data_IF_902459542826
#
_entry.id   IF_902459542826
#
_cell.length_a   1.000
_cell.length_b   1.000
_cell.length_c   1.000
_cell.angle_alpha   90.00
_cell.angle_beta   90.00
_cell.angle_gamma   90.00
#
_symmetry.space_group_name_H-M   'P 1'
#
loop_
_entity.id
_entity.type
_entity.pdbx_description
1 polymer ?
#
# COMPACT_ATOMS: atom_id res chain seq x y z
N UNK A 1 35.63 -6.84 36.06
CA UNK A 1 35.49 -7.93 34.59
C UNK A 1 33.90 -8.27 34.19
N UNK A 2 32.90 -8.55 35.21
CA UNK A 2 31.54 -9.18 34.69
C UNK A 2 30.37 -7.54 34.24
N UNK A 3 31.00 -6.59 34.66
CA UNK A 3 30.07 -5.10 34.45
C UNK A 3 30.57 -4.88 32.95
N UNK A 4 31.59 -5.14 31.87
CA UNK A 4 31.49 -5.19 30.80
C UNK A 4 31.29 -6.10 30.12
N UNK A 5 31.16 -6.88 30.26
CA UNK A 5 30.22 -8.07 29.76
C UNK A 5 28.94 -7.84 29.41
N UNK A 6 28.12 -7.44 30.37
CA UNK A 6 26.88 -6.99 29.85
C UNK A 6 26.76 -5.31 29.36
N UNK A 7 27.67 -4.35 29.51
CA UNK A 7 27.26 -3.33 28.28
C UNK A 7 27.82 -3.26 27.03
N UNK A 8 28.70 -4.43 26.38
CA UNK A 8 28.41 -5.15 25.37
C UNK A 8 27.45 -5.70 24.61
N UNK A 9 26.73 -6.85 25.24
CA UNK A 9 25.60 -7.62 25.43
C UNK A 9 24.03 -6.77 24.99
N UNK A 10 24.27 -5.49 25.53
CA UNK A 10 23.04 -4.40 25.59
C UNK A 10 23.13 -3.88 24.27
N UNK A 11 24.49 -3.22 23.57
CA UNK A 11 24.87 -2.41 22.77
C UNK A 11 24.68 -3.61 21.17
N UNK A 12 24.97 -4.79 21.47
CA UNK A 12 24.47 -6.02 20.31
C UNK A 12 23.02 -5.89 20.40
N UNK A 13 22.39 -6.37 20.98
CA UNK A 13 21.02 -6.12 21.11
C UNK A 13 19.86 -4.80 20.54
N UNK A 14 20.65 -3.90 20.83
CA UNK A 14 19.95 -2.17 19.82
C UNK A 14 20.00 -2.24 18.68
N UNK A 15 21.15 -2.97 18.02
CA UNK A 15 21.11 -3.13 16.22
C UNK A 15 20.25 -3.53 15.83
N UNK A 16 20.10 -4.74 16.35
CA UNK A 16 19.17 -5.59 15.30
C UNK A 16 17.77 -4.94 15.05
N UNK A 17 17.08 -4.02 15.39
CA UNK A 17 15.43 -3.35 15.30
C UNK A 17 15.47 -2.64 14.31
N UNK A 18 16.94 -2.42 13.47
CA UNK A 18 16.71 -1.30 12.21
C UNK A 18 16.63 -1.38 11.05
N UNK A 19 16.85 -3.23 10.45
CA UNK A 19 16.55 -3.64 9.44
C UNK A 19 15.66 -4.31 9.31
N UNK A 20 14.78 -3.71 8.20
CA UNK A 20 13.50 -3.85 7.43
C UNK A 20 12.11 -3.11 7.94
N UNK A 21 12.23 -1.25 7.87
CA UNK A 21 11.28 -0.91 7.79
C UNK A 21 10.92 -1.12 5.87
N UNK A 22 9.61 -1.27 5.40
CA UNK A 22 10.03 -1.88 4.31
C UNK A 22 9.99 -0.45 3.41
N UNK A 23 11.02 -0.39 2.35
CA UNK A 23 10.89 0.95 1.64
C UNK A 23 9.61 1.13 1.36
N UNK A 24 9.09 2.57 1.13
CA UNK A 24 7.79 2.71 0.37
C UNK A 24 7.67 2.35 -0.54
N UNK A 25 7.52 1.67 -1.17
CA UNK A 25 7.41 1.09 -3.02
C UNK A 25 5.98 2.67 -2.99
N UNK A 26 5.92 3.29 -4.01
CA UNK A 26 5.07 3.65 -4.34
C UNK A 26 3.80 3.17 -4.88
N UNK A 27 2.72 3.62 -4.10
CA UNK A 27 1.45 2.12 -4.51
C UNK A 27 1.38 2.82 -5.66
N UNK A 28 1.08 1.09 -6.78
CA UNK A 28 0.64 1.62 -7.77
C UNK A 28 -0.74 1.13 -8.24
N UNK A 29 -1.35 1.91 -8.80
CA UNK A 29 -2.87 1.59 -9.03
C UNK A 29 -3.06 1.68 -10.40
N UNK A 30 -4.43 0.76 -10.85
CA UNK A 30 -4.85 0.43 -12.04
C UNK A 30 -5.36 1.84 -12.64
N UNK A 31 -4.93 1.80 -13.62
CA UNK A 31 -5.58 3.35 -14.66
C UNK A 31 -7.21 3.20 -15.09
N UNK A 32 -8.24 3.73 -14.36
CA UNK A 32 -8.95 3.87 -15.01
C UNK A 32 -9.52 5.11 -16.07
N UNK A 33 -8.89 6.15 -16.33
CA UNK A 33 -8.72 6.87 -16.84
C UNK A 33 -9.58 6.54 -18.06
N UNK A 34 -10.43 7.81 -18.88
CA UNK A 34 -10.95 7.43 -19.78
C UNK A 34 -12.32 6.51 -20.21
N UNK A 35 -12.56 5.72 -19.01
CA UNK A 35 -13.23 4.59 -18.69
C UNK A 35 -15.11 5.29 -18.10
N UNK A 36 -15.95 5.29 -18.89
CA UNK A 36 -17.29 5.59 -19.27
C UNK A 36 -17.67 5.03 -17.70
N UNK A 37 -18.35 5.59 -16.29
CA UNK A 37 -19.39 5.05 -15.28
C UNK A 37 -19.92 4.20 -15.68
N UNK A 38 -20.49 2.85 -14.64
CA UNK A 38 -21.40 1.88 -15.42
C UNK A 38 -21.84 1.59 -16.69
N UNK A 39 -20.70 1.39 -17.10
CA UNK A 39 -20.78 0.89 -19.08
C UNK A 39 -20.02 -0.62 -18.69
N UNK A 40 -20.06 -1.49 -19.72
CA UNK A 40 -19.20 -2.29 -19.93
C UNK A 40 -17.88 -2.71 -19.59
N UNK A 41 -17.66 -1.73 -19.93
CA UNK A 41 -15.54 -1.45 -19.48
C UNK A 41 -15.29 -1.17 -18.38
N UNK A 42 -16.33 -0.78 -17.04
CA UNK A 42 -16.43 -0.53 -15.88
C UNK A 42 -17.12 -1.44 -14.93
N UNK A 43 -17.09 -2.84 -15.86
CA UNK A 43 -17.87 -3.93 -15.05
C UNK A 43 -19.17 -3.19 -14.24
N UNK A 44 -20.19 -2.53 -14.81
CA UNK A 44 -21.06 -2.15 -14.55
C UNK A 44 -20.82 -1.10 -13.10
N UNK A 45 -19.79 -0.85 -12.34
CA UNK A 45 -19.49 -0.16 -11.62
C UNK A 45 -19.43 1.34 -11.79
N UNK A 46 -19.40 2.48 -10.92
CA UNK A 46 -18.38 3.56 -10.66
C UNK A 46 -16.99 3.36 -10.94
N UNK A 47 -16.11 3.96 -11.57
CA UNK A 47 -15.18 4.19 -11.37
C UNK A 47 -14.04 4.16 -9.97
N UNK A 48 -14.38 4.91 -9.19
CA UNK A 48 -13.69 4.14 -7.46
C UNK A 48 -14.59 3.11 -7.18
N UNK A 49 -15.18 2.84 -7.37
CA UNK A 49 -15.82 0.98 -7.41
C UNK A 49 -14.89 -0.01 -8.56
N UNK A 50 -15.18 0.35 -9.16
CA UNK A 50 -13.93 -0.64 -10.46
C UNK A 50 -12.73 -0.45 -10.18
N UNK A 51 -12.34 0.91 -9.39
CA UNK A 51 -10.63 1.15 -9.33
C UNK A 51 -10.40 -0.25 -8.14
N UNK A 52 -11.07 0.26 -6.90
CA UNK A 52 -10.95 -0.79 -5.70
C UNK A 52 -10.46 -2.12 -5.89
N UNK A 53 -12.32 -2.30 -6.82
CA UNK A 53 -12.32 -3.95 -7.53
C UNK A 53 -11.13 -4.48 -8.14
N UNK A 54 -10.22 -3.74 -9.39
CA UNK A 54 -9.15 -3.98 -9.81
C UNK A 54 -8.09 -3.60 -9.12
N UNK A 55 -7.86 -3.39 -7.76
CA UNK A 55 -6.87 -3.03 -7.38
C UNK A 55 -6.73 -4.18 -6.63
N UNK A 56 -8.17 -5.01 -5.62
CA UNK A 56 -7.98 -5.72 -4.64
C UNK A 56 -7.73 -7.17 -5.90
N UNK A 57 -8.21 -7.66 -6.99
CA UNK A 57 -7.80 -8.23 -7.68
C UNK A 57 -6.23 -8.56 -8.21
N UNK A 58 -5.15 -7.18 -8.09
CA UNK A 58 -3.94 -7.38 -7.88
C UNK A 58 -3.09 -7.49 -6.77
N UNK A 59 -3.67 -6.66 -5.87
CA UNK A 59 -3.04 -6.54 -4.93
C UNK A 59 -3.38 -7.63 -3.49
N UNK A 60 -4.90 -8.30 -3.54
CA UNK A 60 -5.35 -8.95 -2.70
C UNK A 60 -5.66 -8.22 -1.52
N UNK A 61 -5.40 -6.83 -1.64
CA UNK A 61 -6.09 -5.85 -0.43
C UNK A 61 -6.65 -4.60 -1.01
N UNK A 62 -7.99 -4.45 -0.18
CA UNK A 62 -8.70 -3.06 -0.07
C UNK A 62 -7.94 -1.61 0.19
N UNK A 63 -8.56 -0.72 -0.68
CA UNK A 63 -7.98 0.52 -0.36
C UNK A 63 -9.64 1.13 -0.28
N UNK A 64 -9.80 2.28 0.21
CA UNK A 64 -10.64 3.02 0.83
C UNK A 64 -11.36 3.38 -0.45
N UNK A 65 -12.66 3.92 -0.30
CA UNK A 65 -13.63 4.12 -1.18
C UNK A 65 -12.91 5.97 -1.18
N UNK A 66 -12.46 6.86 -0.31
CA UNK A 66 -11.74 7.94 -0.38
C UNK A 66 -10.69 7.91 -0.99
N UNK A 67 -9.76 7.61 -0.85
CA UNK A 67 -8.45 6.57 -2.00
C UNK A 67 -8.75 7.00 -3.09
N UNK A 68 -9.75 5.29 -3.34
CA UNK A 68 -9.91 5.22 -4.70
C UNK A 68 -10.64 6.63 -5.58
N UNK A 69 -11.81 6.95 -4.71
CA UNK A 69 -12.22 8.37 -5.36
C UNK A 69 -11.47 9.47 -5.91
N UNK A 70 -10.51 9.90 -4.95
CA UNK A 70 -9.30 10.76 -5.68
C UNK A 70 -8.68 10.48 -6.28
N UNK A 71 -7.89 9.04 -6.51
CA UNK A 71 -7.11 8.31 -7.46
C UNK A 71 -7.95 8.60 -9.12
N UNK A 72 -9.46 8.00 -9.01
CA UNK A 72 -10.25 8.31 -10.36
C UNK A 72 -10.82 9.42 -10.57
N UNK A 73 -10.42 10.63 -10.11
CA UNK A 73 -10.44 11.74 -10.35
C UNK A 73 -9.27 12.75 -10.89
N UNK A 74 -7.92 12.14 -11.13
CA UNK A 74 -6.72 12.27 -11.44
C UNK A 74 -6.27 13.60 -10.57
N UNK A 75 -6.08 12.96 -9.20
CA UNK A 75 -4.96 13.05 -8.54
C UNK A 75 -3.64 12.99 -8.33
#
# INVERSE_FOLDING_TARGET
MRKLVLAVAVVAAGAATFVAAPQAQAQQYPSVAGLTPFSPEANFMSLPGYLRYRYFVTSRTWISYEEAARIAAGG
#
